data_IF_386876696906
#
_entry.id   IF_386876696906
#
_cell.length_a   1.000
_cell.length_b   1.000
_cell.length_c   1.000
_cell.angle_alpha   90.00
_cell.angle_beta   90.00
_cell.angle_gamma   90.00
#
_symmetry.space_group_name_H-M   'P 1'
#
loop_
_entity.id
_entity.type
_entity.pdbx_description
1 polymer ?
#
# COMPACT_ATOMS: atom_id res chain seq x y z
N UNK A 1 -13.61 -4.46 3.64
CA UNK A 1 -13.20 -3.99 5.18
C UNK A 1 -12.28 -4.22 5.88
N UNK A 2 -11.26 -5.27 5.49
CA UNK A 2 -10.35 -5.95 6.54
C UNK A 2 -9.01 -5.14 5.94
N UNK A 3 -9.15 -6.12 4.52
CA UNK A 3 -7.95 -6.48 3.09
C UNK A 3 -7.05 -5.38 3.41
N UNK A 4 -7.16 -4.02 3.37
CA UNK A 4 -5.97 -3.00 2.89
C UNK A 4 -5.37 -2.52 4.70
N UNK A 5 -6.36 -2.65 5.35
CA UNK A 5 -5.67 -3.00 6.90
C UNK A 5 -4.88 -4.18 7.43
N UNK A 6 -4.69 -5.26 6.63
CA UNK A 6 -3.61 -6.17 6.65
C UNK A 6 -2.26 -5.58 5.58
N UNK A 7 -2.93 -5.41 4.50
CA UNK A 7 -2.04 -4.88 3.33
C UNK A 7 -0.69 -3.90 3.94
N UNK A 8 -1.70 -2.87 4.76
CA UNK A 8 -0.42 -1.58 5.56
C UNK A 8 -0.23 -2.16 6.52
N UNK A 9 -0.15 -3.35 7.25
CA UNK A 9 0.72 -3.77 8.01
C UNK A 9 1.75 -4.51 7.76
N UNK A 10 1.68 -5.44 6.46
CA UNK A 10 2.70 -6.11 6.33
C UNK A 10 3.77 -4.78 5.50
N UNK A 11 3.24 -4.30 4.77
CA UNK A 11 3.45 -3.35 4.30
C UNK A 11 4.91 -2.33 5.14
N UNK A 12 4.14 -1.84 6.39
CA UNK A 12 4.75 -1.20 7.49
C UNK A 12 6.19 -2.09 8.40
N UNK A 13 6.01 -3.90 8.17
CA UNK A 13 6.96 -4.24 8.84
C UNK A 13 7.95 -4.68 7.81
N UNK A 14 8.13 -4.44 6.62
CA UNK A 14 9.13 -4.56 5.64
C UNK A 14 9.45 -3.28 5.47
N UNK A 15 9.20 -2.24 6.35
CA UNK A 15 9.65 -0.86 5.91
C UNK A 15 9.06 -0.18 5.10
N UNK A 16 8.08 -0.45 4.38
CA UNK A 16 7.33 -0.44 2.60
C UNK A 16 6.35 0.46 3.55
N UNK A 17 5.03 1.35 2.58
CA UNK A 17 4.18 2.16 2.80
C UNK A 17 3.29 1.74 1.28
N UNK A 18 1.94 2.17 1.53
CA UNK A 18 0.98 1.77 1.52
C UNK A 18 0.49 3.36 0.91
N UNK A 19 -0.36 3.38 -0.41
CA UNK A 19 -0.90 4.62 -0.47
C UNK A 19 -1.96 4.40 -1.88
N UNK A 20 -2.86 5.77 -2.41
CA UNK A 20 -3.83 5.05 -3.07
C UNK A 20 -4.01 6.28 -3.95
N UNK A 21 -4.04 6.24 -5.49
CA UNK A 21 -4.08 7.86 -6.31
C UNK A 21 -6.11 7.14 -6.28
N UNK A 22 -7.47 8.43 -6.38
CA UNK A 22 -8.68 7.91 -7.14
C UNK A 22 -8.66 9.32 -8.24
N UNK A 23 -9.86 9.44 -9.11
CA UNK A 23 -10.05 9.73 -9.42
C UNK A 23 -11.73 9.46 -9.24
N UNK A 24 -12.86 10.52 -9.59
CA UNK A 24 -14.02 10.05 -9.39
C UNK A 24 -14.01 9.66 -11.67
N UNK A 25 -14.82 8.65 -11.46
CA UNK A 25 -15.31 8.21 -12.89
C UNK A 25 -13.99 7.44 -13.53
N UNK A 26 -12.87 7.42 -12.79
CA UNK A 26 -12.11 6.48 -13.18
C UNK A 26 -11.21 5.34 -12.52
N UNK A 27 -11.92 5.67 -10.89
CA UNK A 27 -11.34 4.04 -10.31
C UNK A 27 -10.38 4.50 -9.24
N UNK A 28 -9.69 3.20 -8.39
CA UNK A 28 -9.02 3.76 -7.52
C UNK A 28 -8.12 2.98 -7.74
N UNK A 29 -6.09 3.42 -7.86
CA UNK A 29 -5.01 2.64 -8.00
C UNK A 29 -4.33 3.03 -6.48
N UNK A 30 -4.24 1.73 -6.28
CA UNK A 30 -3.32 0.85 -4.92
C UNK A 30 -1.82 1.18 -5.48
N UNK A 31 -0.83 1.38 -4.46
CA UNK A 31 0.37 1.39 -4.86
C UNK A 31 1.12 0.92 -3.99
N UNK A 32 2.15 0.55 -3.67
CA UNK A 32 2.80 -0.45 -2.84
C UNK A 32 4.32 -0.40 -2.70
N UNK A 33 5.08 0.45 -1.74
CA UNK A 33 6.39 0.84 -1.97
C UNK A 33 7.16 -0.36 -1.11
N UNK A 34 8.16 -1.13 -1.52
CA UNK A 34 8.98 -1.67 -0.25
C UNK A 34 10.77 -1.05 -0.87
N UNK A 35 11.28 -1.32 0.00
CA UNK A 35 12.87 -0.69 -0.07
C UNK A 35 13.45 -2.25 -0.88
N UNK A 36 14.78 -1.63 -1.49
CA UNK A 36 14.99 -2.42 -2.47
C UNK A 36 16.05 -3.77 -1.79
N UNK A 37 16.33 -3.36 -0.28
CA UNK A 37 17.30 -4.66 0.41
C UNK A 37 16.79 -4.22 1.98
N UNK A 38 16.03 -5.31 2.43
CA UNK A 38 16.00 -5.85 3.83
C UNK A 38 16.80 -5.15 4.83
N UNK A 39 16.40 -4.79 5.88
CA UNK A 39 17.40 -3.54 6.86
C UNK A 39 18.02 -4.53 7.75
#
# INVERSE_FOLDING_TARGET
GVGLAIVRRIAEAEGGRVFARSEPGRGTRFYLELPETPA
#
